data_IF_880407703526
#
_entry.id   IF_880407703526
#
_cell.length_a   1.000
_cell.length_b   1.000
_cell.length_c   1.000
_cell.angle_alpha   90.00
_cell.angle_beta   90.00
_cell.angle_gamma   90.00
#
_symmetry.space_group_name_H-M   'P 1'
#
loop_
_entity.id
_entity.type
_entity.pdbx_description
1 polymer ?
#
# COMPACT_ATOMS: atom_id res chain seq x y z
N UNK A 1 18.03 -31.21 21.83
CA UNK A 1 16.38 -31.23 21.93
C UNK A 1 15.93 -30.31 21.36
N UNK A 2 15.47 -30.10 19.82
CA UNK A 2 14.41 -29.30 19.70
C UNK A 2 13.22 -29.17 20.01
N UNK A 3 12.11 -28.72 19.83
CA UNK A 3 11.24 -28.44 20.62
C UNK A 3 10.25 -27.76 19.48
N UNK A 4 9.30 -27.90 18.56
CA UNK A 4 8.70 -27.04 17.80
C UNK A 4 7.12 -27.26 18.41
N UNK A 5 6.53 -26.14 19.04
CA UNK A 5 5.35 -25.91 19.43
C UNK A 5 4.50 -25.47 18.08
N UNK A 6 4.06 -26.91 17.20
CA UNK A 6 2.99 -26.51 16.05
C UNK A 6 1.55 -26.27 17.22
N UNK A 7 0.72 -25.23 16.80
CA UNK A 7 -0.83 -25.34 17.57
C UNK A 7 -1.56 -26.30 16.63
N UNK A 8 -2.59 -26.63 17.48
CA UNK A 8 -3.27 -27.98 16.78
C UNK A 8 -4.02 -27.71 15.12
N UNK A 9 -3.19 -27.02 14.16
CA UNK A 9 -4.11 -27.30 12.68
C UNK A 9 -3.89 -28.94 12.29
N UNK A 10 -3.28 -29.66 12.83
CA UNK A 10 -3.03 -31.26 12.53
C UNK A 10 -4.27 -32.26 12.32
N UNK A 11 -5.26 -31.66 13.43
CA UNK A 11 -6.42 -32.48 13.61
C UNK A 11 -7.24 -32.16 12.77
N UNK A 12 -7.92 -31.55 11.61
CA UNK A 12 -8.51 -30.98 10.41
C UNK A 12 -7.89 -31.49 8.85
N UNK A 13 -6.62 -31.85 8.86
CA UNK A 13 -6.29 -32.66 7.54
C UNK A 13 -6.06 -33.99 8.08
N UNK A 14 -6.63 -34.81 9.29
CA UNK A 14 -6.75 -36.08 8.64
C UNK A 14 -8.00 -36.90 8.78
N UNK A 15 -8.94 -35.50 8.78
CA UNK A 15 -10.72 -36.21 9.01
C UNK A 15 -11.14 -35.94 7.29
N UNK A 16 -10.15 -35.26 6.40
CA UNK A 16 -10.62 -34.83 5.51
C UNK A 16 -9.83 -36.22 4.36
N UNK A 17 -9.38 -36.57 4.68
CA UNK A 17 -9.02 -37.63 3.59
C UNK A 17 -10.20 -39.39 3.56
N UNK A 18 -10.58 -39.00 4.13
CA UNK A 18 -11.88 -40.49 4.27
C UNK A 18 -13.09 -39.70 3.76
N UNK A 19 -13.40 -38.87 3.34
CA UNK A 19 -14.62 -38.38 2.90
C UNK A 19 -14.60 -38.15 1.00
N UNK A 20 -13.88 -38.61 0.67
CA UNK A 20 -12.96 -38.69 -1.34
C UNK A 20 -14.35 -39.88 -1.61
N UNK A 21 -15.57 -39.95 -1.58
CA UNK A 21 -16.49 -40.57 -2.41
C UNK A 21 -17.85 -40.16 -2.23
N UNK A 22 -17.61 -39.30 -3.07
CA UNK A 22 -19.68 -39.11 -3.21
C UNK A 22 -19.24 -37.53 -4.07
N UNK A 23 -19.85 -37.60 -5.55
CA UNK A 23 -19.61 -35.87 -6.23
C UNK A 23 -20.83 -35.20 -5.48
N UNK A 24 -19.90 -34.60 -4.27
CA UNK A 24 -20.86 -32.62 -4.14
C UNK A 24 -19.83 -31.82 -4.07
N UNK A 25 -20.56 -31.35 -5.31
CA UNK A 25 -19.51 -29.87 -5.65
C UNK A 25 -20.35 -29.19 -4.56
N UNK A 26 -18.62 -29.00 -3.43
CA UNK A 26 -19.17 -27.88 -2.81
C UNK A 26 -19.79 -26.52 -2.88
N UNK A 27 -20.75 -26.43 -3.10
CA UNK A 27 -21.80 -25.01 -3.97
C UNK A 27 -21.13 -24.15 -2.88
N UNK A 28 -19.97 -23.25 -4.14
CA UNK A 28 -19.78 -21.68 -3.85
C UNK A 28 -20.96 -21.06 -2.90
N UNK A 29 -21.07 -20.73 -1.32
CA UNK A 29 -21.89 -20.06 -0.84
C UNK A 29 -22.18 -19.01 -1.76
N UNK A 30 -23.81 -18.94 -1.96
CA UNK A 30 -24.64 -17.94 -3.47
C UNK A 30 -23.89 -16.37 -3.20
N UNK A 31 -22.84 -15.85 -4.18
CA UNK A 31 -22.15 -14.67 -3.97
C UNK A 31 -23.47 -14.03 -3.68
N UNK A 32 -23.45 -13.31 -2.78
CA UNK A 32 -24.62 -12.33 -2.31
C UNK A 32 -24.20 -10.92 -3.45
N UNK A 33 -25.64 -11.17 -4.57
CA UNK A 33 -25.28 -10.48 -5.28
C UNK A 33 -24.92 -8.96 -5.19
N UNK A 34 -23.79 -8.55 -5.78
CA UNK A 34 -23.20 -7.51 -5.30
C UNK A 34 -23.99 -6.45 -5.76
N UNK A 35 -24.39 -5.40 -4.84
CA UNK A 35 -24.87 -4.26 -4.60
C UNK A 35 -24.29 -3.69 -5.93
N UNK A 36 -25.41 -3.51 -7.53
CA UNK A 36 -24.58 -2.61 -8.36
C UNK A 36 -24.16 -1.22 -8.01
N UNK A 37 -22.99 -1.40 -8.53
CA UNK A 37 -22.04 0.58 -8.46
C UNK A 37 -22.86 1.87 -9.48
N UNK A 38 -22.92 2.17 -8.34
CA UNK A 38 -23.28 3.93 -8.88
C UNK A 38 -22.71 5.07 -9.11
N UNK A 39 -21.65 4.89 -8.18
CA UNK A 39 -20.41 5.92 -8.28
C UNK A 39 -19.62 5.51 -10.28
N UNK A 40 -19.35 6.86 -10.24
CA UNK A 40 -18.16 7.18 -11.76
C UNK A 40 -16.71 7.20 -11.18
N UNK A 41 -16.21 6.82 -12.13
CA UNK A 41 -14.47 6.94 -11.96
C UNK A 41 -14.28 8.78 -12.47
N UNK A 42 -13.80 9.28 -11.29
CA UNK A 42 -13.45 10.31 -11.34
C UNK A 42 -12.10 10.83 -11.50
N UNK A 43 -11.12 11.95 -11.74
CA UNK A 43 -10.12 12.59 -12.45
C UNK A 43 -9.84 14.15 -11.99
N UNK A 44 -8.56 14.30 -12.08
CA UNK A 44 -8.64 16.02 -12.27
C UNK A 44 -8.53 16.66 -13.51
N UNK A 45 -9.15 15.52 -14.51
CA UNK A 45 -9.12 15.97 -16.21
C UNK A 45 -7.93 16.80 -16.60
N UNK A 46 -7.06 16.41 -16.18
CA UNK A 46 -5.75 17.03 -17.13
C UNK A 46 -5.71 15.77 -17.43
N UNK A 47 -5.06 15.73 -18.95
CA UNK A 47 -4.61 14.09 -19.51
C UNK A 47 -3.57 14.35 -20.42
N UNK A 48 -2.10 13.48 -20.60
CA UNK A 48 -2.43 12.33 -19.94
C UNK A 48 -1.87 12.43 -18.49
N UNK A 49 -1.97 12.15 -17.26
CA UNK A 49 -1.51 12.41 -16.13
C UNK A 49 -0.13 12.10 -16.10
N UNK A 50 1.08 12.53 -15.64
CA UNK A 50 2.40 12.21 -15.40
C UNK A 50 2.59 10.84 -14.64
N UNK A 51 3.96 10.17 -14.53
CA UNK A 51 4.02 9.22 -13.53
C UNK A 51 4.70 10.14 -12.26
N UNK A 52 3.92 9.63 -11.29
CA UNK A 52 4.10 10.65 -9.63
C UNK A 52 3.13 11.28 -9.34
N UNK A 53 2.11 11.17 -10.18
CA UNK A 53 0.90 12.60 -10.26
C UNK A 53 0.29 12.17 -8.76
N UNK A 54 -0.20 13.03 -8.19
CA UNK A 54 -1.00 13.33 -6.56
C UNK A 54 -2.01 13.66 -7.04
N UNK A 55 -3.61 13.13 -6.28
CA UNK A 55 -4.49 14.32 -6.87
C UNK A 55 -5.32 14.14 -5.20
N UNK A 56 -5.67 15.89 -4.87
CA UNK A 56 -6.34 15.71 -3.58
C UNK A 56 -8.68 16.01 -4.37
N UNK A 57 -9.06 14.76 -3.63
CA UNK A 57 -10.15 14.86 -3.58
C UNK A 57 -10.90 14.89 -2.74
N UNK A 58 -11.93 16.06 -2.66
CA UNK A 58 -12.88 16.51 -1.68
C UNK A 58 -14.33 16.61 -2.68
N UNK A 59 -15.27 15.66 -0.75
CA UNK A 59 -16.85 15.67 -0.93
C UNK A 59 -17.12 16.69 0.43
N UNK A 60 -18.46 17.07 0.55
CA UNK A 60 -19.16 17.40 1.23
C UNK A 60 -20.54 16.81 1.15
N UNK A 61 -20.85 15.75 2.10
CA UNK A 61 -21.92 15.00 2.46
C UNK A 61 -22.91 15.92 3.52
N UNK A 62 -24.21 16.42 3.48
CA UNK A 62 -24.79 16.15 4.50
C UNK A 62 -26.14 15.07 5.06
N UNK A 63 -25.79 14.72 6.12
CA UNK A 63 -26.32 13.43 5.92
C UNK A 63 -27.68 13.52 7.08
N UNK A 64 -28.84 13.19 6.90
CA UNK A 64 -29.72 12.79 7.48
C UNK A 64 -30.00 12.22 8.43
N UNK A 65 -29.10 11.01 8.43
CA UNK A 65 -29.02 10.22 9.84
C UNK A 65 -28.06 9.91 9.68
N UNK A 66 -27.63 8.91 10.87
CA UNK A 66 -26.20 7.65 10.97
C UNK A 66 -26.83 6.37 11.51
N UNK A 67 -26.74 5.39 10.20
CA UNK A 67 -26.58 4.35 10.14
C UNK A 67 -25.67 3.78 11.10
N UNK A 68 -25.66 2.50 11.80
CA UNK A 68 -25.26 1.73 12.87
C UNK A 68 -23.93 1.10 11.91
N UNK A 69 -23.81 1.33 10.50
CA UNK A 69 -22.66 0.86 9.28
C UNK A 69 -23.02 1.72 7.94
N UNK A 70 -21.88 2.07 8.02
CA UNK A 70 -21.88 2.79 6.48
C UNK A 70 -20.99 2.48 5.82
N UNK A 71 -20.95 1.45 5.08
CA UNK A 71 -19.59 0.81 4.26
C UNK A 71 -19.43 1.69 2.81
N UNK A 72 -18.36 1.75 2.73
CA UNK A 72 -17.90 2.31 1.45
C UNK A 72 -16.87 1.64 0.25
N UNK A 73 -17.12 1.64 -0.97
CA UNK A 73 -16.56 0.36 -1.79
C UNK A 73 -15.68 1.69 -2.58
N UNK A 74 -14.51 1.44 -2.18
CA UNK A 74 -13.28 2.69 -3.17
C UNK A 74 -12.53 2.00 -3.80
N UNK A 75 -12.06 2.50 -4.92
CA UNK A 75 -11.25 2.17 -6.20
C UNK A 75 -10.33 2.85 -6.75
N UNK A 76 -8.83 2.97 -6.43
CA UNK A 76 -8.07 4.10 -6.70
C UNK A 76 -6.82 3.32 -7.77
N UNK A 77 -6.40 4.18 -8.60
CA UNK A 77 -5.51 3.97 -9.63
C UNK A 77 -4.64 4.72 -9.16
N UNK A 78 -3.14 4.57 -8.25
CA UNK A 78 -2.86 3.52 -7.92
C UNK A 78 -2.96 3.38 -6.12
N UNK A 79 -2.61 4.22 -5.48
CA UNK A 79 -2.50 4.46 -3.87
C UNK A 79 -3.60 5.34 -3.12
N UNK A 80 -4.30 5.20 -2.08
CA UNK A 80 -4.86 6.37 -1.61
C UNK A 80 -4.60 6.48 0.29
N UNK A 81 -4.84 7.60 0.30
CA UNK A 81 -5.55 7.85 1.42
C UNK A 81 -6.46 8.56 1.75
N UNK A 82 -7.49 7.84 2.91
CA UNK A 82 -8.53 8.59 3.02
C UNK A 82 -9.03 9.19 4.07
N UNK A 83 -9.40 10.53 4.82
CA UNK A 83 -9.98 11.22 5.74
C UNK A 83 -11.41 11.51 6.02
N UNK A 84 -11.74 11.15 6.95
CA UNK A 84 -13.29 11.67 6.87
C UNK A 84 -13.06 12.41 8.21
N UNK A 85 -13.89 13.70 8.13
CA UNK A 85 -14.22 15.10 8.84
C UNK A 85 -12.43 14.88 9.95
N UNK A 86 -11.73 14.77 8.83
CA UNK A 86 -10.33 15.34 8.88
C UNK A 86 -9.47 14.20 10.02
N UNK A 87 -10.60 13.42 10.32
CA UNK A 87 -9.73 11.76 10.77
C UNK A 87 -9.35 11.05 9.89
N UNK A 88 -7.71 10.62 9.76
CA UNK A 88 -7.48 9.33 8.95
C UNK A 88 -8.34 8.34 9.12
N UNK A 89 -9.22 7.70 7.95
CA UNK A 89 -9.28 6.56 8.30
C UNK A 89 -8.54 5.35 7.28
N UNK A 90 -8.09 5.58 6.57
CA UNK A 90 -6.93 4.41 5.68
C UNK A 90 -6.21 5.29 5.45
N UNK A 91 -5.07 4.79 5.17
CA UNK A 91 -3.69 5.04 5.39
C UNK A 91 -3.15 3.55 4.50
N UNK A 92 -2.38 4.35 3.07
CA UNK A 92 -2.18 3.88 2.26
C UNK A 92 -3.41 2.23 1.57
N UNK A 93 -4.73 3.00 0.93
CA UNK A 93 -5.51 2.02 0.46
C UNK A 93 -4.99 1.59 -1.07
N UNK A 94 -6.06 0.60 -1.70
CA UNK A 94 -5.58 0.12 -2.78
C UNK A 94 -4.63 -0.73 -2.71
N UNK A 95 -5.10 -1.44 -3.42
CA UNK A 95 -3.45 -2.69 -4.02
C UNK A 95 -2.81 -2.49 -5.35
N UNK A 96 -1.60 -2.92 -5.52
CA UNK A 96 -1.31 -2.82 -6.94
C UNK A 96 -2.24 -3.74 -7.93
N UNK A 97 -2.27 -2.61 -8.88
CA UNK A 97 -3.20 -3.08 -9.69
C UNK A 97 -2.75 -4.72 -10.56
N UNK A 98 -3.56 -5.29 -10.74
CA UNK A 98 -3.58 -6.52 -11.72
C UNK A 98 -4.13 -7.94 -10.55
N UNK A 99 -5.63 -7.80 -10.07
CA UNK A 99 -6.06 -9.52 -10.17
C UNK A 99 -5.92 -10.10 -11.57
N UNK A 100 -5.97 -9.49 -12.35
CA UNK A 100 -5.82 -9.85 -14.11
C UNK A 100 -5.28 -9.17 -14.91
N UNK A 101 -4.75 -9.00 -15.85
CA UNK A 101 -4.11 -8.17 -16.82
C UNK A 101 -5.14 -6.93 -17.26
N UNK A 102 -6.51 -6.96 -17.17
CA UNK A 102 -7.64 -5.84 -17.02
C UNK A 102 -7.92 -5.11 -16.18
N UNK A 103 -8.56 -5.85 -14.76
CA UNK A 103 -9.21 -5.49 -13.95
C UNK A 103 -8.64 -4.97 -12.86
N UNK A 104 -9.19 -4.27 -11.88
CA UNK A 104 -9.05 -3.24 -11.22
C UNK A 104 -9.38 -3.48 -9.57
N UNK A 105 -8.77 -4.23 -8.03
CA UNK A 105 -9.08 -3.97 -7.04
C UNK A 105 -9.90 -2.50 -6.27
N UNK A 106 -10.77 -2.97 -5.34
CA UNK A 106 -11.20 -2.35 -4.32
C UNK A 106 -11.46 -2.48 -3.15
N UNK A 107 -11.20 -1.62 -2.41
CA UNK A 107 -11.45 -1.41 -0.93
C UNK A 107 -12.88 -1.53 -0.62
N UNK A 108 -13.22 -1.70 0.90
CA UNK A 108 -14.36 -2.34 1.38
C UNK A 108 -14.16 -1.48 2.70
N UNK A 109 -14.77 -0.31 3.48
CA UNK A 109 -14.26 0.43 4.13
C UNK A 109 -15.19 1.09 5.16
N UNK A 110 -15.39 0.81 6.27
CA UNK A 110 -16.29 1.05 7.68
C UNK A 110 -16.33 2.98 7.72
N UNK A 111 -16.88 3.56 7.65
CA UNK A 111 -17.32 4.93 7.60
C UNK A 111 -18.20 5.35 9.05
N UNK A 112 -19.50 4.74 9.29
CA UNK A 112 -19.80 5.28 10.44
C UNK A 112 -19.16 5.55 11.61
N UNK A 113 -17.96 5.04 12.05
CA UNK A 113 -17.09 5.81 13.25
C UNK A 113 -16.64 6.95 13.05
N UNK A 114 -16.64 7.36 12.13
CA UNK A 114 -16.09 8.72 11.70
C UNK A 114 -17.09 9.81 11.25
N UNK A 115 -18.44 9.05 10.69
CA UNK A 115 -19.53 10.46 9.79
C UNK A 115 -20.05 10.52 11.56
N UNK A 116 -20.78 11.85 10.88
CA UNK A 116 -21.71 12.65 11.94
C UNK A 116 -22.83 12.51 11.52
N UNK A 117 -24.11 13.16 11.96
CA UNK A 117 -25.35 13.60 11.04
C UNK A 117 -25.30 15.07 11.09
N UNK A 118 -25.61 15.53 10.00
CA UNK A 118 -25.30 16.95 9.16
C UNK A 118 -23.87 17.07 8.19
N UNK A 119 -23.01 18.18 8.07
CA UNK A 119 -22.01 17.65 7.17
C UNK A 119 -20.96 17.17 7.46
N UNK A 120 -20.50 16.65 6.37
CA UNK A 120 -19.62 15.51 6.96
C UNK A 120 -18.46 15.55 5.69
N UNK A 121 -17.15 15.68 5.82
CA UNK A 121 -16.06 16.20 4.68
C UNK A 121 -15.28 14.59 4.44
N UNK A 122 -15.55 14.29 3.54
CA UNK A 122 -14.92 13.04 2.71
C UNK A 122 -13.60 13.48 2.02
N UNK A 123 -12.27 13.39 2.15
CA UNK A 123 -11.10 14.16 1.41
C UNK A 123 -10.00 12.74 1.26
N UNK A 124 -9.76 12.70 0.28
CA UNK A 124 -9.04 11.67 -0.74
C UNK A 124 -7.92 11.90 -1.10
N UNK A 125 -6.96 11.78 -0.68
CA UNK A 125 -5.41 11.61 -1.39
C UNK A 125 -4.91 10.00 -1.96
N UNK A 126 -5.05 11.00 -3.56
CA UNK A 126 -4.49 9.38 -4.63
C UNK A 126 -2.93 9.53 -5.18
N UNK A 127 -2.40 8.49 -4.85
CA UNK A 127 -1.17 8.69 -5.46
C UNK A 127 -1.25 7.63 -6.77
N UNK A 128 -0.87 8.17 -7.91
CA UNK A 128 -1.05 7.85 -9.65
C UNK A 128 0.41 7.14 -9.16
N UNK A 129 0.63 5.86 -10.04
CA UNK A 129 2.43 5.62 -10.16
C UNK A 129 2.57 6.07 -11.79
N UNK A 130 1.65 5.62 -12.43
CA UNK A 130 1.97 5.89 -13.82
C UNK A 130 2.88 5.33 -14.74
N UNK A 131 3.63 4.30 -14.14
CA UNK A 131 4.80 4.03 -14.93
C UNK A 131 4.67 2.51 -15.07
N UNK A 132 5.28 1.75 -16.13
CA UNK A 132 5.77 0.32 -16.08
C UNK A 132 6.67 -0.62 -14.63
N UNK A 133 6.01 -1.35 -14.80
CA UNK A 133 7.02 -1.60 -13.26
C UNK A 133 6.32 -3.33 -13.09
N UNK A 134 7.48 -3.91 -12.66
CA UNK A 134 7.27 -5.71 -12.16
C UNK A 134 6.46 -5.95 -11.00
N UNK A 135 5.67 -5.17 -10.37
CA UNK A 135 4.66 -5.31 -9.80
C UNK A 135 3.29 -5.01 -9.22
N UNK A 136 3.21 -4.36 -10.41
CA UNK A 136 1.84 -3.29 -10.90
C UNK A 136 1.15 -3.10 -12.48
N UNK A 137 0.23 -3.21 -12.86
CA UNK A 137 -0.33 -3.15 -13.96
C UNK A 137 -0.77 -1.72 -14.30
N UNK A 138 0.08 -1.06 -14.62
CA UNK A 138 -0.19 -0.04 -15.18
C UNK A 138 -1.64 0.82 -16.25
N UNK A 139 -2.75 1.16 -15.54
CA UNK A 139 -3.58 1.23 -16.48
C UNK A 139 -3.73 2.54 -17.24
N UNK A 140 -2.81 3.26 -17.48
CA UNK A 140 -2.51 4.53 -18.18
C UNK A 140 -2.96 5.48 -17.55
N UNK A 141 -3.66 5.51 -16.73
CA UNK A 141 -5.00 7.04 -15.96
C UNK A 141 -5.21 6.69 -14.98
N UNK A 142 -5.02 7.81 -14.13
CA UNK A 142 -5.63 8.09 -13.08
C UNK A 142 -6.80 7.72 -12.49
N UNK A 143 -7.32 7.57 -11.20
CA UNK A 143 -8.87 7.39 -11.40
C UNK A 143 -9.24 7.34 -10.03
N UNK A 144 -10.17 7.60 -9.29
CA UNK A 144 -11.05 7.36 -7.88
C UNK A 144 -11.86 6.79 -8.45
N UNK A 145 -12.90 5.62 -7.83
CA UNK A 145 -14.37 5.87 -7.72
C UNK A 145 -14.48 5.13 -6.01
N UNK A 146 -15.65 6.28 -5.96
CA UNK A 146 -16.22 6.30 -4.35
C UNK A 146 -17.78 5.57 -4.13
N UNK A 147 -18.19 3.92 -3.65
CA UNK A 147 -19.34 4.58 -3.75
C UNK A 147 -20.02 3.83 -1.91
N UNK A 148 -20.48 4.22 -1.80
CA UNK A 148 -21.45 4.57 -0.37
C UNK A 148 -23.19 4.34 -0.67
N UNK A 149 -23.65 3.37 -0.63
CA UNK A 149 -24.62 3.41 -0.77
C UNK A 149 -25.82 2.35 0.85
N UNK A 150 -26.46 3.51 1.28
CA UNK A 150 -27.44 3.45 2.42
C UNK A 150 -28.93 3.45 2.21
N UNK A 151 -29.44 2.87 3.13
CA UNK A 151 -30.77 3.13 2.86
C UNK A 151 -31.58 4.26 2.84
N UNK A 152 -30.82 5.39 3.34
CA UNK A 152 -30.90 6.77 3.86
C UNK A 152 -30.37 8.37 2.50
N UNK A 153 -29.24 7.63 2.13
CA UNK A 153 -28.35 7.95 1.61
C UNK A 153 -27.15 7.94 0.97
N UNK A 154 -26.71 8.67 0.14
CA UNK A 154 -25.51 8.04 -1.06
C UNK A 154 -24.46 9.03 -0.93
N UNK A 155 -23.24 8.82 -0.73
CA UNK A 155 -22.07 8.85 -1.46
C UNK A 155 -21.46 8.62 -2.34
N UNK A 156 -21.32 9.38 -3.27
CA UNK A 156 -20.96 8.79 -4.67
C UNK A 156 -19.98 9.61 -5.13
N UNK A 157 -18.86 9.15 -5.74
CA UNK A 157 -17.97 9.77 -6.81
C UNK A 157 -18.80 10.24 -8.42
N UNK A 158 -18.52 11.55 -8.87
CA UNK A 158 -19.39 12.27 -9.70
C UNK A 158 -18.33 13.19 -9.78
N UNK A 159 -18.98 13.88 -10.80
CA UNK A 159 -18.32 15.76 -11.37
C UNK A 159 -18.90 16.78 -10.56
N UNK A 160 -19.79 16.12 -9.28
CA UNK A 160 -19.62 16.95 -7.72
C UNK A 160 -18.62 17.11 -6.87
N UNK A 161 -17.84 15.82 -6.99
CA UNK A 161 -16.85 15.99 -6.15
C UNK A 161 -15.70 17.37 -6.82
N UNK A 162 -14.43 17.74 -5.80
CA UNK A 162 -13.37 18.20 -6.32
C UNK A 162 -12.41 17.77 -6.53
N UNK A 163 -11.79 18.06 -7.23
CA UNK A 163 -10.37 16.98 -7.61
C UNK A 163 -8.92 18.32 -8.54
N UNK A 164 -7.35 18.34 -7.76
CA UNK A 164 -6.99 19.34 -7.94
C UNK A 164 -5.69 18.06 -7.65
N UNK A 165 -4.42 18.65 -8.50
CA UNK A 165 -3.51 17.83 -8.24
C UNK A 165 -2.80 18.98 -7.19
N UNK A 166 -2.54 17.45 -5.96
CA UNK A 166 -1.24 18.36 -5.44
C UNK A 166 0.10 18.95 -5.71
N UNK A 167 0.21 20.03 -5.63
CA UNK A 167 1.44 20.68 -6.10
C UNK A 167 2.68 20.80 -4.92
N UNK A 168 2.33 20.01 -3.92
CA UNK A 168 3.43 19.99 -2.91
C UNK A 168 4.30 18.47 -3.51
N UNK A 169 3.41 17.66 -3.97
CA UNK A 169 4.25 16.55 -4.59
C UNK A 169 5.01 16.37 -5.84
N UNK A 170 6.09 15.81 -6.35
CA UNK A 170 6.73 15.65 -7.17
C UNK A 170 7.90 14.58 -6.94
N UNK A 171 8.87 14.45 -8.09
CA UNK A 171 9.46 13.37 -8.32
C UNK A 171 10.96 13.88 -7.87
N UNK A 172 11.57 13.60 -7.36
CA UNK A 172 13.37 13.44 -6.56
C UNK A 172 14.30 13.44 -8.33
N UNK A 173 14.95 14.37 -7.87
CA UNK A 173 16.07 14.29 -9.52
C UNK A 173 16.48 13.12 -9.43
N UNK A 174 17.18 12.87 -10.63
CA UNK A 174 18.20 11.50 -10.60
C UNK A 174 18.99 11.26 -9.38
N UNK A 175 19.50 9.90 -9.12
CA UNK A 175 18.99 9.11 -9.54
C UNK A 175 17.57 8.15 -9.16
N UNK A 176 16.57 7.69 -10.28
CA UNK A 176 15.75 6.92 -10.02
C UNK A 176 16.03 5.95 -9.22
N UNK A 177 14.72 5.25 -8.46
CA UNK A 177 14.51 3.73 -8.21
C UNK A 177 14.99 2.89 -9.42
N UNK A 178 15.23 1.55 -8.87
CA UNK A 178 15.15 1.11 -9.81
C UNK A 178 13.70 0.66 -11.30
N UNK A 179 14.54 0.43 -12.40
CA UNK A 179 12.74 0.83 -13.41
C UNK A 179 11.77 -0.40 -13.20
N UNK A 180 12.74 -1.47 -12.08
CA UNK A 180 11.11 -2.61 -11.71
C UNK A 180 9.81 -2.05 -10.55
N UNK A 181 10.56 -1.26 -9.73
CA UNK A 181 9.97 -0.62 -8.76
C UNK A 181 8.68 0.12 -9.42
N UNK A 182 7.25 0.10 -8.98
CA UNK A 182 6.28 0.64 -9.88
C UNK A 182 6.14 2.41 -8.66
N UNK A 183 6.60 2.71 -7.90
CA UNK A 183 6.58 3.93 -6.92
C UNK A 183 7.79 3.95 -7.40
N UNK A 184 7.75 5.89 -7.53
CA UNK A 184 8.81 6.72 -7.97
C UNK A 184 9.01 7.44 -6.50
N UNK A 185 10.40 7.85 -6.51
CA UNK A 185 10.73 8.65 -5.53
C UNK A 185 10.01 9.60 -5.09
N UNK A 186 9.65 10.50 -3.83
CA UNK A 186 8.64 11.04 -3.50
C UNK A 186 9.53 12.38 -2.95
N UNK A 187 9.48 13.60 -3.93
CA UNK A 187 10.09 15.27 -3.16
C UNK A 187 8.36 15.78 -2.78
N UNK A 188 8.35 15.95 -1.94
CA UNK A 188 7.37 17.13 -1.35
C UNK A 188 7.53 18.05 -0.59
N UNK A 189 7.46 19.40 -1.40
CA UNK A 189 7.42 21.17 -0.96
C UNK A 189 6.60 21.65 0.08
N UNK A 190 7.01 21.29 0.97
CA UNK A 190 6.25 21.98 2.15
C UNK A 190 5.97 23.31 2.14
N UNK A 191 6.59 24.28 0.80
CA UNK A 191 6.18 25.89 0.71
C UNK A 191 4.93 25.74 -0.42
N UNK A 192 4.50 24.73 -1.24
CA UNK A 192 3.46 24.84 -1.86
C UNK A 192 2.31 23.85 -1.08
N UNK A 193 2.41 23.29 -0.14
CA UNK A 193 1.10 22.50 0.69
C UNK A 193 0.53 23.48 1.48
N UNK A 194 -0.69 22.98 1.61
CA UNK A 194 -1.80 23.31 2.38
C UNK A 194 -2.02 21.85 3.24
N UNK A 195 -1.99 21.73 4.36
CA UNK A 195 -1.67 20.90 5.35
C UNK A 195 -2.89 20.81 6.27
N UNK A 196 -4.02 21.96 5.77
CA UNK A 196 -5.59 21.53 6.15
C UNK A 196 -6.42 21.03 5.04
N UNK A 197 -6.30 21.14 3.85
CA UNK A 197 -6.96 20.43 2.59
C UNK A 197 -8.03 19.73 3.09
N UNK A 198 -7.55 18.58 4.12
CA UNK A 198 -8.38 17.43 4.46
C UNK A 198 -9.60 17.99 5.61
N UNK A 199 -9.17 19.07 6.53
CA UNK A 199 -10.17 19.51 7.25
C UNK A 199 -11.07 20.11 6.56
N UNK A 200 -12.49 19.93 7.60
CA UNK A 200 -13.60 20.39 8.06
C UNK A 200 -13.80 21.95 7.05
N UNK A 201 -12.80 22.44 8.14
CA UNK A 201 -12.79 23.58 8.16
C UNK A 201 -11.92 24.49 6.36
N UNK A 202 -11.58 23.90 6.00
CA UNK A 202 -11.03 24.01 4.58
C UNK A 202 -11.86 24.58 3.97
N UNK A 203 -11.79 25.86 2.94
CA UNK A 203 -12.46 26.34 1.93
C UNK A 203 -12.10 25.95 0.82
N UNK A 204 -12.90 25.09 0.44
CA UNK A 204 -12.91 24.38 -1.27
C UNK A 204 -13.31 24.98 -2.21
N UNK A 205 -14.01 26.18 -2.49
CA UNK A 205 -14.44 27.02 -3.25
C UNK A 205 -13.77 27.04 -4.54
N UNK A 206 -12.28 27.42 -4.73
CA UNK A 206 -11.72 27.14 -5.60
C UNK A 206 -10.97 26.08 -6.20
N UNK A 207 -11.24 24.96 -5.79
CA UNK A 207 -10.75 23.40 -6.23
C UNK A 207 -11.90 23.65 -7.34
N UNK A 208 -11.51 23.38 -8.17
CA UNK A 208 -11.76 22.61 -9.83
C UNK A 208 -12.45 20.86 -9.25
N UNK A 209 -13.99 20.98 -10.26
CA UNK A 209 -14.69 19.90 -10.65
C UNK A 209 -13.70 18.97 -10.59
N UNK A 210 -13.97 17.35 -10.58
CA UNK A 210 -13.44 16.46 -11.05
C UNK A 210 -14.49 16.26 -12.11
N UNK A 211 -13.25 15.65 -13.41
CA UNK A 211 -14.05 15.15 -14.57
C UNK A 211 -14.65 13.58 -14.47
N UNK A 212 -15.65 13.41 -15.03
CA UNK A 212 -16.45 12.17 -14.77
C UNK A 212 -15.47 10.74 -16.24
N UNK A 213 -15.14 10.29 -15.61
CA UNK A 213 -14.37 9.31 -16.42
C UNK A 213 -15.26 7.87 -17.33
N UNK A 214 -16.10 8.01 -16.81
CA UNK A 214 -17.41 6.71 -16.64
C UNK A 214 -17.56 5.75 -15.56
N UNK A 215 -18.66 4.88 -16.01
CA UNK A 215 -19.01 4.09 -15.15
C UNK A 215 -18.25 3.17 -14.39
N UNK A 216 -18.36 2.31 -13.52
CA UNK A 216 -18.04 1.23 -12.85
C UNK A 216 -17.51 0.30 -13.98
N UNK A 217 -16.19 -0.20 -14.23
CA UNK A 217 -16.28 -1.52 -15.51
C UNK A 217 -15.95 -0.91 -16.83
N UNK A 218 -15.63 0.56 -16.74
CA UNK A 218 -15.56 1.39 -17.95
C UNK A 218 -14.08 0.99 -18.20
N UNK A 219 -13.04 1.12 -19.62
CA UNK A 219 -12.10 0.83 -19.62
C UNK A 219 -11.42 2.41 -19.24
N UNK A 220 -10.13 2.43 -18.78
CA UNK A 220 -8.72 1.52 -18.36
C UNK A 220 -9.34 0.38 -17.17
N UNK A 221 -9.77 0.55 -16.39
CA UNK A 221 -9.76 0.36 -15.03
C UNK A 221 -10.77 -0.92 -15.16
N UNK A 222 -11.91 -1.26 -15.78
CA UNK A 222 -12.79 -2.85 -16.16
C UNK A 222 -13.58 -2.93 -15.09
N UNK A 223 -13.43 -4.24 -14.57
CA UNK A 223 -14.24 -4.64 -13.92
C UNK A 223 -13.36 -4.78 -12.28
N UNK A 224 -14.03 -4.15 -11.28
CA UNK A 224 -13.71 -3.89 -9.70
C UNK A 224 -13.84 -5.69 -9.24
N UNK A 225 -12.63 -5.47 -8.63
CA UNK A 225 -12.78 -6.96 -7.59
C UNK A 225 -12.49 -6.51 -6.52
N UNK A 226 -13.03 -7.02 -5.73
CA UNK A 226 -12.93 -7.07 -4.18
C UNK A 226 -11.41 -7.04 -3.76
N UNK A 227 -11.01 -6.77 -2.82
CA UNK A 227 -9.45 -6.84 -2.05
C UNK A 227 -9.69 -7.75 -0.84
N UNK A 228 -9.26 -9.24 -1.49
CA UNK A 228 -8.69 -10.29 -0.56
C UNK A 228 -8.28 -10.51 0.81
N UNK A 229 -7.40 -9.72 0.74
CA UNK A 229 -6.29 -9.44 1.85
C UNK A 229 -7.21 -8.00 2.84
N UNK A 230 -6.33 -8.29 4.12
CA UNK A 230 -6.70 -7.11 4.85
C UNK A 230 -5.98 -5.42 4.48
N UNK A 231 -6.77 -4.68 4.63
CA UNK A 231 -5.70 -3.35 5.12
C UNK A 231 -4.82 -3.32 6.16
N UNK A 232 -3.73 -2.26 5.60
CA UNK A 232 -2.50 -2.70 6.26
C UNK A 232 -2.53 -2.13 8.27
N UNK A 233 -1.60 -2.81 8.74
CA UNK A 233 -1.36 -2.64 10.03
C UNK A 233 -0.84 -1.56 9.89
N UNK A 234 -1.08 -0.19 10.43
CA UNK A 234 -0.59 0.65 10.92
C UNK A 234 -0.35 1.24 12.54
N UNK A 235 1.05 1.31 12.82
CA UNK A 235 1.65 1.57 14.31
C UNK A 235 1.51 2.99 14.51
N UNK A 236 1.50 3.21 15.53
CA UNK A 236 2.02 5.01 15.97
C UNK A 236 3.21 5.60 15.98
N UNK A 237 3.54 6.89 16.01
CA UNK A 237 5.25 7.11 16.01
C UNK A 237 5.98 6.81 17.16
N UNK A 238 7.20 6.22 16.67
CA UNK A 238 7.53 5.61 17.89
C UNK A 238 9.10 5.94 17.78
N UNK A 239 9.78 6.40 18.65
CA UNK A 239 11.05 6.80 18.98
C UNK A 239 12.34 5.40 17.95
N UNK A 240 13.45 5.90 17.29
CA UNK A 240 14.13 4.75 17.04
C UNK A 240 15.48 4.64 18.05
N UNK A 241 15.27 3.10 18.01
CA UNK A 241 16.51 2.47 18.86
C UNK A 241 17.41 3.30 19.30
N UNK A 242 18.15 4.09 18.34
CA UNK A 242 19.53 5.15 18.68
C UNK A 242 19.30 6.04 17.58
N UNK A 243 20.41 6.86 18.03
CA UNK A 243 20.57 8.42 17.33
C UNK A 243 21.95 8.57 17.13
N UNK A 244 22.47 8.43 16.23
CA UNK A 244 24.01 9.71 16.14
C UNK A 244 23.92 10.39 15.24
N UNK A 245 24.74 11.71 15.38
CA UNK A 245 25.29 12.92 14.30
C UNK A 245 26.65 12.14 13.47
N UNK A 246 26.56 12.29 12.22
CA UNK A 246 27.93 12.54 11.50
C UNK A 246 27.91 12.75 10.15
N UNK A 247 28.59 14.37 10.46
CA UNK A 247 28.36 15.12 9.61
C UNK A 247 27.07 16.09 9.19
N UNK A 248 26.64 16.27 7.98
CA UNK A 248 25.26 16.39 7.62
C UNK A 248 24.40 15.63 7.91
N UNK A 249 24.41 14.40 7.93
CA UNK A 249 23.71 13.31 8.58
C UNK A 249 23.58 12.86 9.82
N UNK A 250 21.89 12.50 10.03
CA UNK A 250 21.74 11.84 11.30
C UNK A 250 21.09 10.41 10.79
N UNK A 251 22.02 9.63 11.42
CA UNK A 251 21.71 8.34 11.40
C UNK A 251 20.93 7.73 12.77
N UNK A 252 19.45 7.37 12.15
CA UNK A 252 18.61 6.13 13.51
C UNK A 252 18.83 4.97 12.83
N UNK A 253 18.76 4.20 14.35
CA UNK A 253 19.09 2.63 13.99
C UNK A 253 17.40 2.12 14.43
N UNK A 254 17.23 1.42 13.63
CA UNK A 254 15.39 0.79 14.30
C UNK A 254 15.61 -0.52 14.89
N UNK A 255 14.69 -0.98 15.72
CA UNK A 255 15.00 -1.82 16.79
C UNK A 255 14.79 -3.09 15.76
N UNK A 256 14.57 -3.50 14.55
CA UNK A 256 15.03 -4.14 13.75
C UNK A 256 14.45 -3.66 12.33
N UNK A 257 14.76 -4.90 11.16
CA UNK A 257 14.54 -4.11 10.02
C UNK A 257 12.76 -4.09 10.08
N UNK A 258 11.76 -3.23 9.16
CA UNK A 258 10.88 -3.06 9.04
C UNK A 258 10.20 -2.04 8.14
N UNK A 259 9.23 -2.55 7.38
CA UNK A 259 8.35 -1.28 6.85
C UNK A 259 8.04 -0.27 7.63
N UNK A 260 8.67 0.85 7.02
CA UNK A 260 8.52 2.03 7.50
C UNK A 260 8.00 3.44 7.44
N UNK A 261 7.15 4.23 7.39
CA UNK A 261 7.30 5.58 6.89
C UNK A 261 7.70 6.42 8.05
N UNK A 262 9.46 7.11 7.54
CA UNK A 262 10.03 8.42 8.36
C UNK A 262 9.45 9.82 8.46
N UNK A 263 9.61 9.53 10.04
CA UNK A 263 9.34 11.12 10.15
C UNK A 263 9.82 12.14 10.72
N UNK A 264 9.79 13.27 10.26
CA UNK A 264 10.98 14.34 11.04
C UNK A 264 9.86 15.30 11.42
N UNK A 265 10.34 16.12 12.94
CA UNK A 265 10.01 18.05 12.72
C UNK A 265 11.16 18.40 12.82
N UNK A 266 11.47 19.90 12.54
CA UNK A 266 12.57 20.21 12.30
C UNK A 266 12.30 21.85 12.17
N UNK A 267 13.57 22.59 12.15
CA UNK A 267 13.63 23.92 12.40
C UNK A 267 14.65 24.07 10.98
N UNK A 268 13.85 25.09 10.44
CA UNK A 268 15.04 25.20 9.04
C UNK A 268 14.27 26.23 8.21
N UNK A 269 14.89 27.01 7.10
CA UNK A 269 15.20 27.72 6.63
C UNK A 269 13.73 27.58 5.00
N UNK A 270 13.29 28.13 4.35
CA UNK A 270 12.08 28.21 3.42
C UNK A 270 13.25 27.88 2.26
N UNK A 271 13.40 26.57 1.44
CA UNK A 271 13.92 25.89 0.67
C UNK A 271 14.90 25.03 0.81
N UNK A 272 14.92 24.64 2.33
CA UNK A 272 16.26 23.99 2.84
C UNK A 272 15.52 22.54 2.08
N UNK A 273 16.40 21.60 1.68
CA UNK A 273 15.93 20.42 1.47
C UNK A 273 16.37 19.08 2.29
N UNK A 274 15.54 18.19 2.83
CA UNK A 274 16.15 16.92 3.36
C UNK A 274 16.13 15.95 2.79
N UNK A 275 17.24 14.78 2.33
CA UNK A 275 17.21 14.13 2.29
C UNK A 275 17.04 12.83 2.51
N UNK A 276 16.03 11.73 2.60
CA UNK A 276 16.02 10.73 4.02
C UNK A 276 16.02 9.38 3.02
N UNK A 277 16.81 8.52 3.63
CA UNK A 277 16.77 7.12 2.95
C UNK A 277 17.37 6.31 3.71
N UNK A 278 17.66 4.68 3.50
CA UNK A 278 17.58 4.02 4.30
C UNK A 278 19.10 3.02 4.18
N UNK A 279 19.99 2.55 5.28
CA UNK A 279 20.57 1.65 4.69
C UNK A 279 20.72 1.21 3.47
N UNK A 280 19.93 0.47 2.93
CA UNK A 280 19.65 -0.24 1.57
C UNK A 280 19.73 0.64 0.14
N UNK A 281 20.10 1.84 0.64
CA UNK A 281 19.73 2.86 -0.61
C UNK A 281 21.08 2.78 -1.71
N UNK A 282 22.20 2.14 -1.37
CA UNK A 282 23.14 1.77 -2.16
C UNK A 282 23.41 -0.06 -2.31
N UNK A 283 22.40 -0.82 -2.28
CA UNK A 283 22.70 -2.27 -2.34
C UNK A 283 23.28 -3.04 -3.64
N UNK A 284 24.27 -3.08 -3.85
CA UNK A 284 24.68 -3.94 -4.79
C UNK A 284 24.13 -5.34 -5.14
N UNK A 285 23.19 -5.45 -6.00
CA UNK A 285 22.74 -6.21 -6.61
C UNK A 285 21.75 -6.67 -7.56
N UNK A 286 22.40 -6.10 -8.73
CA UNK A 286 21.82 -5.86 -9.78
C UNK A 286 21.09 -4.81 -10.18
N UNK A 287 21.94 -3.80 -9.67
CA UNK A 287 22.02 -2.44 -10.23
C UNK A 287 20.97 -1.90 -8.44
N UNK A 288 21.55 -0.75 -7.99
CA UNK A 288 21.04 0.66 -6.82
C UNK A 288 19.99 0.72 -6.92
N UNK A 289 19.08 0.05 -5.40
CA UNK A 289 18.15 0.88 -5.07
C UNK A 289 17.53 2.22 -5.45
N UNK A 290 17.95 3.41 -4.83
CA UNK A 290 18.10 4.70 -5.26
C UNK A 290 16.74 4.94 -4.69
N UNK A 291 16.32 4.31 -3.78
CA UNK A 291 14.52 4.48 -3.01
C UNK A 291 15.20 5.67 -1.99
N UNK A 292 14.68 6.74 -1.70
CA UNK A 292 14.60 7.43 -0.88
C UNK A 292 12.98 8.72 -1.11
N UNK A 293 13.12 9.40 -0.07
CA UNK A 293 12.19 10.91 -0.39
C UNK A 293 13.00 12.11 0.12
N UNK A 294 12.29 13.13 -0.61
CA UNK A 294 13.09 14.63 -0.25
C UNK A 294 11.83 15.50 0.37
N UNK A 295 12.22 15.89 1.35
CA UNK A 295 11.58 16.68 2.07
C UNK A 295 12.09 18.43 1.66
N UNK A 296 11.32 19.40 1.21
CA UNK A 296 11.42 21.01 1.28
C UNK A 296 11.11 21.74 1.75
N UNK A 297 11.75 22.22 2.98
CA UNK A 297 11.18 22.76 3.92
C UNK A 297 10.31 24.33 3.60
N UNK A 298 9.12 24.48 4.46
CA UNK A 298 8.94 25.49 4.70
C UNK A 298 9.44 26.57 5.54
N UNK A 299 9.43 27.82 5.67
CA UNK A 299 10.36 28.73 7.10
C UNK A 299 10.25 28.24 8.34
N UNK A 300 10.69 28.17 9.38
CA UNK A 300 10.52 27.66 10.51
C UNK A 300 10.50 26.22 10.98
N UNK A 301 9.42 26.20 12.24
CA UNK A 301 9.35 24.71 12.96
C UNK A 301 8.19 24.11 11.90
N UNK A 302 8.57 22.61 11.56
CA UNK A 302 7.13 22.19 10.91
C UNK A 302 7.78 20.80 11.22
N UNK A 303 6.77 20.32 10.54
CA UNK A 303 6.79 18.32 10.65
C UNK A 303 6.57 17.96 9.35
N UNK A 304 6.87 16.49 9.29
CA UNK A 304 6.71 16.05 7.84
C UNK A 304 7.04 14.44 7.94
N UNK A 305 6.02 13.60 7.26
CA UNK A 305 6.25 12.48 7.49
C UNK A 305 5.55 11.75 5.93
N UNK A 306 6.52 10.96 5.35
CA UNK A 306 6.59 10.06 3.86
C UNK A 306 5.85 9.16 4.16
N UNK A 307 4.42 9.61 2.84
CA UNK A 307 3.60 8.41 2.66
C UNK A 307 4.49 7.14 2.19
N UNK A 308 5.41 7.14 1.04
CA UNK A 308 5.99 6.00 0.38
C UNK A 308 6.75 5.67 1.98
N UNK A 309 6.52 3.77 2.32
CA UNK A 309 7.13 3.11 3.08
C UNK A 309 8.13 3.15 2.17
N UNK A 310 9.29 2.47 2.90
CA UNK A 310 10.99 2.03 3.19
C UNK A 310 11.38 1.25 3.90
N UNK A 311 11.97 0.44 3.76
CA UNK A 311 12.41 -0.48 4.89
C UNK A 311 14.02 -0.37 4.87
N UNK A 312 15.01 -1.12 6.18
CA UNK A 312 16.28 -0.77 6.56
C UNK A 312 16.29 -1.64 7.83
N UNK A 313 17.67 -1.37 8.33
CA UNK A 313 17.79 -1.21 9.67
C UNK A 313 18.60 0.25 10.41
N UNK A 314 18.75 1.12 9.38
CA UNK A 314 19.08 2.53 9.97
C UNK A 314 18.52 3.19 8.92
N UNK A 315 17.81 4.54 9.21
CA UNK A 315 17.07 5.82 8.66
C UNK A 315 18.27 6.81 8.34
N UNK A 316 18.86 7.16 7.27
CA UNK A 316 19.44 8.52 7.32
C UNK A 316 18.73 10.10 7.25
N UNK A 317 18.53 10.75 7.76
CA UNK A 317 18.46 12.08 7.32
C UNK A 317 19.56 13.20 7.21
N UNK A 318 19.86 13.55 5.73
CA UNK A 318 20.52 14.62 5.32
C UNK A 318 19.97 15.62 5.68
N UNK A 319 20.79 16.96 6.66
CA UNK A 319 19.87 17.87 6.87
C UNK A 319 21.20 18.68 5.77
N UNK A 320 20.81 19.76 5.87
CA UNK A 320 21.25 20.94 5.00
C UNK A 320 21.70 22.02 6.21
N UNK A 321 22.57 22.60 5.70
CA UNK A 321 23.42 23.66 6.66
C UNK A 321 22.66 24.62 7.43
N UNK A 322 22.54 24.37 8.57
CA UNK A 322 21.55 25.23 9.58
C UNK A 322 19.97 25.02 9.89
N UNK A 323 19.70 23.79 9.06
CA UNK A 323 18.82 23.26 9.31
C UNK A 323 18.91 22.13 11.03
N UNK A 324 18.09 22.11 11.64
CA UNK A 324 17.75 21.76 13.43
C UNK A 324 16.74 20.13 12.91
N UNK A 325 17.28 19.00 13.31
CA UNK A 325 16.19 18.25 13.52
C UNK A 325 15.64 18.15 15.14
N UNK A 326 14.55 18.02 15.48
CA UNK A 326 13.81 18.45 16.70
C UNK A 326 13.31 17.42 16.99
N UNK A 327 12.95 16.84 16.41
CA UNK A 327 12.37 14.63 16.67
C UNK A 327 12.19 14.54 15.24
N UNK A 328 12.94 13.02 15.58
CA UNK A 328 12.84 12.31 14.31
C UNK A 328 12.65 10.82 15.31
N UNK A 329 11.16 10.25 14.15
CA UNK A 329 10.86 9.17 14.56
C UNK A 329 10.51 8.05 13.05
N UNK A 330 9.64 7.21 13.64
CA UNK A 330 9.10 6.22 12.30
C UNK A 330 7.90 5.59 12.62
N UNK A 331 6.90 5.01 12.08
CA UNK A 331 5.84 4.25 11.92
C UNK A 331 5.69 3.22 11.42
N UNK A 332 5.79 2.09 11.73
CA UNK A 332 5.94 0.96 11.13
C UNK A 332 4.88 0.22 10.26
N UNK A 333 4.57 -0.23 9.56
CA UNK A 333 3.28 -0.73 8.51
C UNK A 333 3.60 -1.85 8.14
N UNK A 334 2.67 -2.61 7.63
CA UNK A 334 2.69 -3.75 7.07
C UNK A 334 1.69 -4.99 6.44
N UNK A 335 1.51 -5.98 5.85
CA UNK A 335 0.74 -6.96 6.07
C UNK A 335 -0.24 -6.78 7.45
N UNK A 336 -1.47 -7.25 7.47
CA UNK A 336 -2.28 -7.03 9.01
C UNK A 336 -1.87 -8.74 9.17
N UNK A 337 -1.33 -9.21 9.95
CA UNK A 337 -0.98 -10.78 10.45
C UNK A 337 -0.12 -10.78 12.23
N UNK A 338 -0.21 -11.93 12.59
CA UNK A 338 0.58 -11.99 14.06
C UNK A 338 1.40 -13.16 13.65
N UNK A 339 2.12 -13.54 14.61
CA UNK A 339 3.70 -14.10 14.23
C UNK A 339 2.46 -15.37 15.38
N UNK A 340 2.88 -16.18 14.90
CA UNK A 340 2.07 -17.42 15.73
C UNK A 340 2.69 -18.35 15.97
N UNK A 341 4.18 -18.86 15.09
CA UNK A 341 4.98 -19.86 15.63
C UNK A 341 5.86 -19.18 16.55
N UNK A 342 6.27 -20.85 16.62
CA UNK A 342 7.08 -20.90 17.94
C UNK A 342 8.06 -21.61 18.19
N UNK A 343 9.55 -21.32 17.90
CA UNK A 343 10.41 -22.46 17.74
C UNK A 343 11.72 -21.78 18.93
N UNK A 344 12.29 -22.94 19.84
CA UNK A 344 13.27 -23.20 20.92
C UNK A 344 13.93 -24.18 20.54
N UNK A 345 14.77 -23.91 20.83
CA UNK A 345 16.13 -25.34 20.46
C UNK A 345 17.09 -25.38 21.66
N UNK A 346 17.98 -25.70 21.96
CA UNK A 346 19.18 -25.37 23.23
C UNK A 346 20.75 -24.32 22.42
N UNK A 347 20.32 -24.65 20.97
CA UNK A 347 21.43 -23.61 20.51
C UNK A 347 21.03 -22.32 19.88
N UNK A 348 21.43 -20.99 20.85
CA UNK A 348 21.09 -19.78 20.54
C UNK A 348 21.40 -19.45 19.44
N UNK A 349 21.59 -19.71 18.29
CA UNK A 349 22.08 -19.54 17.26
C UNK A 349 21.06 -19.81 16.28
N UNK A 350 20.40 -20.92 16.23
CA UNK A 350 18.95 -21.59 15.92
C UNK A 350 17.74 -20.50 16.12
N UNK A 351 17.71 -20.37 17.63
CA UNK A 351 16.76 -19.50 17.89
C UNK A 351 16.85 -18.42 17.23
N UNK A 352 18.28 -17.22 17.41
CA UNK A 352 18.32 -16.17 16.30
C UNK A 352 17.94 -16.38 15.11
N UNK A 353 18.76 -17.22 14.67
CA UNK A 353 17.95 -17.43 13.25
C UNK A 353 16.51 -17.64 12.94
N UNK A 354 15.74 -18.23 13.46
CA UNK A 354 14.28 -18.43 13.65
C UNK A 354 13.74 -16.89 13.41
N UNK A 355 14.48 -16.21 14.49
CA UNK A 355 13.65 -14.63 14.70
C UNK A 355 14.09 -13.82 13.40
N UNK A 356 15.17 -13.85 13.17
CA UNK A 356 15.63 -13.01 11.84
C UNK A 356 14.82 -13.95 10.80
N UNK A 357 14.86 -15.06 10.35
CA UNK A 357 13.83 -15.48 8.95
C UNK A 357 12.10 -15.29 9.03
N UNK A 358 11.58 -15.25 10.61
CA UNK A 358 10.34 -14.80 10.32
C UNK A 358 10.38 -13.04 10.38
N UNK A 359 10.94 -12.24 10.39
CA UNK A 359 11.13 -10.74 10.25
C UNK A 359 11.40 -10.66 8.69
N UNK A 360 12.30 -11.83 7.59
CA UNK A 360 12.59 -11.69 6.59
C UNK A 360 11.65 -11.44 6.11
N UNK A 361 10.66 -12.85 6.17
CA UNK A 361 9.45 -13.19 5.76
C UNK A 361 8.10 -12.24 5.94
N UNK A 362 8.21 -11.40 6.80
CA UNK A 362 7.11 -10.32 7.01
C UNK A 362 7.39 -8.90 6.24
N UNK A 363 9.06 -8.58 6.02
CA UNK A 363 9.20 -7.95 5.54
C UNK A 363 9.29 -7.99 3.49
N UNK A 364 8.92 -8.98 2.93
CA UNK A 364 8.54 -9.65 2.29
C UNK A 364 6.94 -9.31 1.92
N UNK A 365 6.41 -9.37 2.50
CA UNK A 365 4.52 -9.66 2.58
C UNK A 365 3.97 -7.98 2.55
N UNK A 366 3.48 -7.48 1.61
CA UNK A 366 2.53 -6.73 1.40
C UNK A 366 0.68 -6.62 0.30
N UNK A 367 1.44 -5.81 -0.78
CA UNK A 367 0.30 -6.33 -1.60
C UNK A 367 0.44 -7.75 -2.48
N UNK A 368 1.42 -8.29 -2.23
CA UNK A 368 1.83 -9.93 -3.07
C UNK A 368 3.08 -10.16 -1.97
N UNK A 369 3.17 -11.27 -2.18
CA UNK A 369 4.51 -12.08 -1.75
C UNK A 369 5.72 -11.12 -2.62
N UNK A 370 6.70 -11.04 -1.83
CA UNK A 370 8.00 -10.08 -2.84
C UNK A 370 9.07 -10.92 -2.73
N UNK A 371 9.95 -10.66 -3.99
CA UNK A 371 11.01 -11.09 -3.77
C UNK A 371 12.10 -10.19 -3.00
N UNK A 372 12.07 -9.08 -2.74
CA UNK A 372 12.37 -7.97 -2.03
C UNK A 372 11.73 -6.76 -1.77
N UNK A 373 12.34 -6.04 -0.32
CA UNK A 373 11.21 -5.14 -0.25
C UNK A 373 11.88 -3.63 -0.85
N UNK A 374 12.96 -3.99 -1.07
CA UNK A 374 13.13 -2.44 -1.95
C UNK A 374 13.68 -2.12 -3.34
N UNK A 375 14.21 -3.27 -4.09
CA UNK A 375 14.47 -3.19 -5.96
C UNK A 375 13.29 -3.21 -6.79
N UNK A 376 12.28 -4.32 -6.66
CA UNK A 376 11.63 -4.54 -7.35
C UNK A 376 10.13 -4.81 -6.69
N UNK A 377 9.95 -5.26 -5.70
CA UNK A 377 8.87 -5.82 -4.87
C UNK A 377 7.57 -6.21 -5.93
N UNK A 378 8.15 -7.78 -6.02
CA UNK A 378 7.57 -8.05 -7.22
C UNK A 378 7.21 -9.99 -7.09
N UNK A 379 6.32 -10.06 -7.02
CA UNK A 379 5.54 -11.73 -6.93
C UNK A 379 6.34 -12.82 -8.25
N UNK A 380 7.44 -13.29 -7.76
CA UNK A 380 7.74 -14.32 -8.25
C UNK A 380 7.89 -15.30 -7.86
N UNK A 381 7.24 -16.20 -8.95
CA UNK A 381 6.74 -17.72 -8.52
C UNK A 381 7.32 -18.49 -7.84
N UNK A 382 8.85 -18.67 -7.70
CA UNK A 382 9.67 -19.62 -7.08
C UNK A 382 9.79 -18.90 -5.71
N UNK A 383 10.22 -17.26 -5.57
CA UNK A 383 9.97 -16.99 -4.37
C UNK A 383 8.54 -16.91 -3.41
N UNK A 384 7.46 -16.71 -3.93
CA UNK A 384 5.99 -16.59 -3.52
C UNK A 384 6.12 -17.94 -3.01
N UNK A 385 6.27 -19.60 -3.63
CA UNK A 385 6.19 -20.76 -3.30
C UNK A 385 7.15 -21.21 -1.74
N UNK A 386 8.25 -20.21 -1.67
CA UNK A 386 8.85 -20.55 -0.52
C UNK A 386 8.17 -19.61 0.86
N UNK A 387 8.16 -18.19 0.39
CA UNK A 387 7.02 -17.49 1.70
C UNK A 387 6.19 -17.72 2.00
N UNK A 388 5.06 -18.47 0.93
CA UNK A 388 3.52 -19.01 1.31
C UNK A 388 3.86 -20.32 2.04
N UNK A 389 4.70 -21.06 1.97
CA UNK A 389 5.12 -22.55 2.81
C UNK A 389 5.82 -21.65 3.80
N UNK A 390 6.14 -21.22 4.28
CA UNK A 390 7.24 -20.46 5.58
C UNK A 390 5.95 -19.75 6.26
N UNK A 391 4.88 -19.25 5.67
CA UNK A 391 3.85 -18.29 6.27
C UNK A 391 2.52 -19.01 7.29
N UNK A 392 2.72 -20.03 6.64
CA UNK A 392 1.48 -21.21 6.94
C UNK A 392 2.33 -21.96 8.69
N UNK A 393 3.91 -22.06 8.86
CA UNK A 393 4.16 -22.38 9.94
C UNK A 393 3.88 -21.35 11.13
N UNK A 394 4.60 -20.04 10.46
CA UNK A 394 4.66 -19.03 11.76
C UNK A 394 4.29 -17.49 11.79
N UNK A 395 2.80 -17.58 10.94
CA UNK A 395 1.84 -16.64 11.45
C UNK A 395 0.42 -16.99 11.46
N UNK A 396 -0.48 -15.95 11.44
CA UNK A 396 -1.92 -16.13 11.65
C UNK A 396 -2.31 -16.73 10.38
N UNK A 397 -3.81 -16.96 10.50
CA UNK A 397 -4.77 -17.29 9.26
C UNK A 397 -4.73 -16.29 8.01
N UNK A 398 -5.00 -15.20 8.90
CA UNK A 398 -4.56 -13.59 7.47
C UNK A 398 -3.44 -13.89 7.30
N UNK A 399 -2.47 -14.23 7.06
CA UNK A 399 -1.09 -14.52 6.40
C UNK A 399 -1.98 -15.96 5.07
N UNK A 400 -2.68 -16.51 5.76
CA UNK A 400 -2.90 -17.23 4.23
C UNK A 400 -4.30 -16.65 3.41
N UNK A 401 -4.60 -15.55 3.37
CA UNK A 401 -5.07 -14.68 2.52
C UNK A 401 -4.28 -14.23 1.51
N UNK A 402 -2.88 -14.03 1.70
CA UNK A 402 -2.26 -13.80 0.44
C UNK A 402 -1.47 -14.48 -0.10
N UNK A 403 -2.00 -15.67 0.41
CA UNK A 403 -1.17 -17.21 -0.53
C UNK A 403 -2.39 -17.51 -1.51
N UNK A 404 -3.81 -17.04 -1.01
CA UNK A 404 -4.65 -17.36 -1.77
C UNK A 404 -4.84 -16.48 -2.74
N UNK A 405 -4.55 -15.23 -2.52
CA UNK A 405 -4.38 -13.97 -3.35
C UNK A 405 -3.68 -14.32 -4.23
N UNK A 406 -2.41 -14.64 -4.26
CA UNK A 406 -1.10 -15.22 -4.71
C UNK A 406 -1.42 -16.27 -6.17
N UNK A 407 -2.58 -17.14 -5.65
CA UNK A 407 -2.64 -18.22 -6.36
C UNK A 407 -3.78 -17.90 -7.48
N UNK A 408 -5.07 -17.17 -7.24
CA UNK A 408 -5.97 -16.35 -7.98
C UNK A 408 -5.05 -15.02 -8.86
N UNK A 409 -3.75 -14.80 -8.60
CA UNK A 409 -3.12 -13.58 -9.48
C UNK A 409 -2.73 -14.80 -10.28
N UNK A 410 -1.90 -16.05 -9.97
CA UNK A 410 -1.61 -16.70 -11.10
C UNK A 410 -2.59 -16.83 -12.54
N UNK A 411 -4.08 -17.62 -11.79
CA UNK A 411 -4.82 -18.28 -12.86
C UNK A 411 -5.48 -16.73 -13.24
N UNK A 412 -5.43 -15.91 -12.72
CA UNK A 412 -6.36 -14.44 -13.63
C UNK A 412 -4.76 -13.60 -14.89
N UNK A 413 -3.60 -14.52 -14.56
CA UNK A 413 -2.30 -13.80 -15.47
C UNK A 413 -2.40 -15.14 -16.33
N UNK A 414 -2.87 -16.35 -16.02
CA UNK A 414 -2.53 -17.38 -17.00
C UNK A 414 -2.88 -16.94 -18.59
N UNK A 415 -2.00 -17.14 -19.74
CA UNK A 415 -2.48 -17.14 -20.86
C UNK A 415 -3.47 -18.17 -21.57
N UNK A 416 -4.00 -17.63 -22.93
CA UNK A 416 -4.92 -18.97 -23.31
C UNK A 416 -4.27 -20.24 -23.94
N UNK A 417 -3.30 -19.94 -23.83
CA UNK A 417 -2.20 -21.18 -24.61
C UNK A 417 -2.23 -22.04 -23.17
N UNK A 418 -2.37 -21.29 -21.80
CA UNK A 418 -2.50 -22.34 -20.54
C UNK A 418 -1.37 -22.06 -19.75
N UNK A 419 -0.27 -20.92 -20.37
CA UNK A 419 1.14 -20.79 -19.82
C UNK A 419 1.25 -19.13 -18.78
N UNK A 420 1.58 -19.70 -17.59
CA UNK A 420 1.60 -18.81 -16.37
C UNK A 420 3.23 -17.98 -16.28
N UNK A 421 2.81 -16.52 -16.12
CA UNK A 421 3.71 -16.01 -15.80
C UNK A 421 4.34 -15.76 -14.77
N UNK A 422 5.66 -15.15 -14.43
CA UNK A 422 6.65 -14.87 -13.28
C UNK A 422 7.18 -13.52 -14.02
N UNK A 423 7.23 -12.31 -12.82
CA UNK A 423 6.10 -11.99 -11.80
C UNK A 423 4.66 -11.14 -12.48
N UNK A 424 3.97 -11.64 -11.23
CA UNK A 424 3.02 -11.27 -11.92
C UNK A 424 2.36 -10.74 -10.27
N UNK A 425 1.24 -8.80 -10.35
CA UNK A 425 1.27 -8.80 -11.85
C UNK A 425 2.44 -8.01 -12.36
N UNK A 426 2.50 -7.47 -13.64
CA UNK A 426 4.04 -6.68 -14.33
C UNK A 426 3.09 -6.08 -15.49
N UNK A 427 3.46 -4.99 -15.59
CA UNK A 427 3.24 -3.89 -17.22
C UNK A 427 4.60 -3.77 -17.81
N UNK A 428 5.42 -4.75 -17.09
CA UNK A 428 6.41 -4.20 -18.10
C UNK A 428 7.52 -5.28 -18.38
N UNK A 429 6.89 -6.76 -18.03
CA UNK A 429 7.67 -7.64 -18.29
C UNK A 429 6.58 -9.05 -18.61
N UNK A 430 6.63 -9.72 -19.32
CA UNK A 430 5.34 -10.65 -20.14
C UNK A 430 6.28 -11.88 -20.75
N UNK A 431 7.88 -12.29 -19.84
CA UNK A 431 8.46 -13.43 -20.42
C UNK A 431 8.14 -14.33 -19.50
N UNK A 432 7.98 -15.50 -20.30
CA UNK A 432 7.72 -16.94 -19.99
C UNK A 432 9.22 -17.21 -19.13
N UNK A 433 8.99 -17.76 -17.49
CA UNK A 433 10.50 -18.26 -17.12
C UNK A 433 10.32 -19.25 -16.29
N UNK A 434 10.27 -20.80 -17.70
CA UNK A 434 10.12 -22.19 -17.35
C UNK A 434 10.27 -22.63 -15.78
N UNK A 435 11.96 -22.47 -15.68
CA UNK A 435 12.47 -22.43 -14.18
C UNK A 435 11.65 -22.16 -13.09
N UNK A 436 10.72 -21.00 -12.90
CA UNK A 436 10.03 -20.29 -11.91
C UNK A 436 8.43 -20.79 -12.10
N UNK A 437 7.90 -21.18 -13.45
CA UNK A 437 6.96 -21.83 -13.18
C UNK A 437 6.60 -23.59 -12.76
N UNK A 438 8.10 -24.13 -13.18
CA UNK A 438 8.50 -25.52 -12.30
C UNK A 438 8.49 -25.51 -11.28
N UNK A 439 8.84 -24.48 -10.70
CA UNK A 439 9.07 -24.73 -9.24
C UNK A 439 8.08 -23.95 -7.90
N UNK A 440 6.95 -24.08 -9.18
CA UNK A 440 5.15 -24.03 -8.18
C UNK A 440 4.79 -25.03 -7.94
#
# INVERSE_FOLDING_TARGET
NCRMKLKPFLTILCLSALLWSSDRAVAALPDRAERPWKARWISSGTTPEQPNTWLNYRYTADLPALPSSVVARIGADSKYWLWVNGRLVVFEGGLKRGPNPQDTYYDEVELAPYLVKGKNTIAVLLWYFGKPSFSHNDSGKAGLIFDCQTAGFDILSDETWKCETNAAYGTCDKPDPNFRLAESNIRYDGRKSDDAWYMPSFDDRDMTRAVDNGPAGCRPWNKLVKRPIPLWKIGELRDYASQRRSGDSIICTLPYNAQITPYIKLKAHAGDTVKIMSDNYLVYNGGDNYLRCEYIAREGLQSYENLGWTNGHKIYYVLPKGAEAVELKFRETGYDTEFTGEFECSDPLYNKFWKKALRTLYLTMRDTYMDCPDRERSQWTGDAVNESGEAFYVLSESAALLTRKWLHDLAGWQKTDGVIYAPVPSSNWDKELPGQVMAS
#
